data_IF_231954522067
#
_entry.id   IF_231954522067
#
_cell.length_a   1.000
_cell.length_b   1.000
_cell.length_c   1.000
_cell.angle_alpha   90.00
_cell.angle_beta   90.00
_cell.angle_gamma   90.00
#
_symmetry.space_group_name_H-M   'P 1'
#
loop_
_entity.id
_entity.type
_entity.pdbx_description
1 polymer ?
#
# COMPACT_ATOMS: atom_id res chain seq x y z
N UNK A 1 18.92 -23.97 -15.57
CA UNK A 1 18.24 -23.80 -14.50
C UNK A 1 17.07 -23.20 -14.83
N UNK A 2 15.81 -23.99 -14.37
CA UNK A 2 14.27 -23.98 -14.29
C UNK A 2 14.05 -22.63 -13.47
N UNK A 3 13.48 -21.41 -14.29
CA UNK A 3 13.12 -20.55 -12.95
C UNK A 3 11.61 -21.68 -12.76
N UNK A 4 11.68 -21.69 -11.66
CA UNK A 4 10.29 -21.89 -10.71
C UNK A 4 9.37 -20.85 -10.61
N UNK A 5 8.13 -21.30 -11.88
CA UNK A 5 6.88 -20.80 -11.77
C UNK A 5 6.68 -20.49 -10.26
N UNK A 6 6.77 -19.28 -9.43
CA UNK A 6 6.57 -19.22 -8.00
C UNK A 6 4.90 -19.39 -8.41
N UNK A 7 4.20 -20.35 -7.88
CA UNK A 7 2.91 -20.61 -7.72
C UNK A 7 2.29 -19.38 -7.50
N UNK A 8 1.57 -18.70 -8.63
CA UNK A 8 0.77 -17.28 -7.82
C UNK A 8 0.19 -17.22 -7.27
N UNK A 9 0.73 -16.23 -5.80
CA UNK A 9 0.22 -16.30 -4.56
C UNK A 9 -1.39 -16.16 -4.30
N UNK A 10 -2.41 -17.03 -4.12
CA UNK A 10 -3.77 -16.66 -4.21
C UNK A 10 -4.16 -15.58 -3.63
N UNK A 11 -3.78 -14.36 -4.31
CA UNK A 11 -4.58 -13.26 -3.19
C UNK A 11 -5.65 -12.85 -3.38
N UNK A 12 -6.20 -13.79 -4.13
CA UNK A 12 -8.25 -13.32 -4.14
C UNK A 12 -9.02 -14.16 -2.53
N UNK A 13 -9.60 -13.80 -1.99
CA UNK A 13 -10.05 -14.29 -1.09
C UNK A 13 -11.22 -15.67 -1.66
N UNK A 14 -11.86 -16.63 -0.74
CA UNK A 14 -12.77 -16.94 -1.73
C UNK A 14 -14.22 -16.23 -1.71
N UNK A 15 -14.58 -16.83 -3.02
CA UNK A 15 -16.03 -16.29 -3.37
C UNK A 15 -17.49 -16.23 -2.34
N UNK A 16 -18.26 -15.98 -2.30
CA UNK A 16 -19.07 -16.08 -1.50
C UNK A 16 -20.04 -17.47 -1.90
N UNK A 17 -20.50 -17.79 -2.76
CA UNK A 17 -20.53 -19.33 -3.08
C UNK A 17 -19.64 -20.27 -2.28
N UNK A 18 -18.57 -19.86 -1.92
CA UNK A 18 -17.77 -20.99 -1.13
C UNK A 18 -17.91 -20.87 0.91
N UNK A 19 -19.56 -19.83 0.73
CA UNK A 19 -19.56 -19.84 1.90
C UNK A 19 -19.38 -18.38 3.08
N UNK A 20 -20.46 -17.92 3.56
CA UNK A 20 -20.13 -16.87 4.27
C UNK A 20 -19.60 -16.59 5.27
N UNK A 21 -19.54 -17.84 5.64
CA UNK A 21 -18.43 -17.85 7.28
C UNK A 21 -16.79 -17.68 6.64
N UNK A 22 -16.67 -17.31 5.57
CA UNK A 22 -15.18 -16.76 4.82
C UNK A 22 -15.10 -15.44 5.20
N UNK A 23 -16.44 -14.48 5.41
CA UNK A 23 -16.45 -13.19 5.23
C UNK A 23 -16.94 -12.19 6.71
N UNK A 24 -16.31 -11.52 7.47
CA UNK A 24 -16.74 -10.88 8.57
C UNK A 24 -17.63 -9.56 8.06
N UNK A 25 -18.24 -9.39 9.38
CA UNK A 25 -19.15 -7.76 9.26
C UNK A 25 -18.41 -6.95 10.41
N UNK A 26 -16.84 -7.43 10.49
CA UNK A 26 -16.28 -6.32 11.43
C UNK A 26 -14.60 -6.47 10.62
N UNK A 27 -13.87 -6.43 11.20
CA UNK A 27 -12.68 -5.93 10.73
C UNK A 27 -11.79 -7.18 9.70
N UNK A 28 -12.41 -8.28 9.75
CA UNK A 28 -11.94 -9.40 8.86
C UNK A 28 -10.85 -10.50 10.10
N UNK A 29 -10.62 -10.50 11.15
CA UNK A 29 -10.08 -10.71 12.38
C UNK A 29 -10.62 -11.56 13.07
N UNK A 30 -9.86 -12.76 13.85
CA UNK A 30 -10.41 -14.36 14.46
C UNK A 30 -11.06 -12.81 15.66
N UNK A 31 -12.47 -13.76 15.77
CA UNK A 31 -12.93 -13.53 16.77
C UNK A 31 -14.00 -12.29 16.40
N UNK A 32 -13.99 -11.66 15.29
CA UNK A 32 -15.07 -11.13 14.57
C UNK A 32 -16.67 -11.85 14.22
N UNK A 33 -17.62 -11.26 14.12
CA UNK A 33 -19.16 -11.68 13.59
C UNK A 33 -19.07 -12.23 12.11
N UNK A 34 -19.52 -13.87 12.01
CA UNK A 34 -19.68 -13.62 10.51
C UNK A 34 -20.01 -13.15 9.46
N UNK A 35 -20.42 -13.29 8.39
CA UNK A 35 -22.20 -12.95 7.53
C UNK A 35 -23.08 -14.31 7.47
N UNK A 36 -22.32 -15.18 7.71
CA UNK A 36 -23.09 -16.45 7.70
C UNK A 36 -24.54 -16.60 8.62
N UNK A 37 -24.21 -16.30 9.83
CA UNK A 37 -25.36 -15.93 10.88
C UNK A 37 -26.02 -14.56 10.54
N UNK A 38 -25.99 -14.11 9.79
CA UNK A 38 -26.08 -12.22 9.91
C UNK A 38 -27.58 -12.39 8.92
N UNK A 39 -28.58 -11.86 9.48
CA UNK A 39 -29.87 -11.79 9.33
C UNK A 39 -29.67 -10.52 7.33
N UNK A 40 -28.67 -10.00 8.11
CA UNK A 40 -28.55 -8.77 6.66
C UNK A 40 -27.76 -9.36 5.81
N UNK A 41 -27.77 -10.48 5.75
CA UNK A 41 -26.95 -11.03 4.83
C UNK A 41 -27.39 -12.15 4.28
N UNK A 42 -27.29 -12.66 2.37
CA UNK A 42 -27.91 -13.49 1.99
C UNK A 42 -26.95 -14.18 1.05
N UNK A 43 -26.59 -14.99 0.76
CA UNK A 43 -26.34 -15.96 -0.94
C UNK A 43 -27.52 -15.40 -1.89
N UNK A 44 -26.92 -15.06 -2.93
CA UNK A 44 -28.13 -14.92 -4.30
C UNK A 44 -27.33 -15.79 -5.12
N UNK A 45 -27.95 -16.86 -5.74
CA UNK A 45 -27.16 -17.71 -6.28
C UNK A 45 -27.47 -17.87 -7.74
N UNK A 46 -27.89 -16.47 -8.53
CA UNK A 46 -28.99 -16.90 -10.02
C UNK A 46 -29.03 -15.28 -10.17
N UNK A 47 -27.76 -14.42 -9.78
CA UNK A 47 -28.15 -12.87 -10.55
C UNK A 47 -27.44 -13.06 -11.99
N UNK A 48 -28.44 -11.80 -12.84
CA UNK A 48 -28.43 -11.84 -13.93
C UNK A 48 -26.93 -11.23 -14.73
N UNK A 49 -26.63 -10.85 -13.51
CA UNK A 49 -25.09 -10.01 -13.67
C UNK A 49 -23.87 -10.21 -12.94
N UNK A 50 -24.20 -11.11 -11.96
CA UNK A 50 -23.06 -11.56 -11.28
C UNK A 50 -23.02 -12.93 -10.78
N UNK A 51 -24.34 -13.85 -11.41
CA UNK A 51 -24.60 -15.38 -10.92
C UNK A 51 -24.59 -15.23 -9.39
N UNK A 52 -23.47 -15.90 -8.83
CA UNK A 52 -23.52 -16.09 -7.31
C UNK A 52 -22.90 -14.89 -6.93
N UNK A 53 -23.51 -14.07 -6.19
CA UNK A 53 -23.38 -13.12 -5.38
C UNK A 53 -23.74 -12.60 -3.93
N UNK A 54 -23.40 -11.85 -2.81
CA UNK A 54 -23.73 -11.64 -1.55
C UNK A 54 -24.99 -10.23 -1.98
N UNK A 55 -26.24 -10.01 -1.30
CA UNK A 55 -26.99 -9.49 -1.06
C UNK A 55 -26.84 -9.18 0.17
N UNK A 56 -26.36 -7.77 0.53
CA UNK A 56 -26.33 -6.94 1.90
C UNK A 56 -27.28 -5.86 1.96
N UNK A 57 -28.46 -5.98 2.89
CA UNK A 57 -28.68 -4.48 3.94
C UNK A 57 -27.83 -4.12 4.86
N UNK A 58 -28.02 -3.10 4.34
CA UNK A 58 -26.98 -1.49 5.04
C UNK A 58 -27.76 -1.27 6.75
N UNK A 59 -27.48 -1.41 7.62
CA UNK A 59 -27.99 -1.46 8.74
C UNK A 59 -27.65 -0.27 10.27
N UNK A 60 -26.18 -0.05 9.99
CA UNK A 60 -25.37 0.51 10.57
C UNK A 60 -24.52 1.51 9.98
N UNK A 61 -24.16 2.41 10.56
CA UNK A 61 -23.62 3.79 10.01
C UNK A 61 -22.15 3.19 9.03
N UNK A 62 -21.62 2.34 9.78
CA UNK A 62 -20.46 1.97 8.90
C UNK A 62 -20.49 0.42 8.83
N UNK A 63 -21.31 -0.20 7.61
CA UNK A 63 -21.38 -1.67 7.15
C UNK A 63 -19.75 -2.01 6.60
N UNK A 64 -19.37 -3.02 7.76
CA UNK A 64 -18.19 -3.88 7.37
C UNK A 64 -18.71 -5.00 6.49
N UNK A 65 -17.52 -5.13 5.32
CA UNK A 65 -17.70 -6.84 5.18
C UNK A 65 -15.97 -6.89 4.45
N UNK A 66 -15.47 -7.44 5.18
CA UNK A 66 -13.82 -8.05 5.24
C UNK A 66 -14.11 -9.60 4.77
N UNK A 67 -12.99 -9.92 4.42
CA UNK A 67 -12.58 -11.17 4.02
C UNK A 67 -11.56 -11.85 5.12
N UNK A 68 -12.26 -13.15 5.91
CA UNK A 68 -11.17 -13.77 6.42
C UNK A 68 -9.73 -13.97 6.66
N UNK A 69 -9.54 -14.35 4.89
CA UNK A 69 -8.42 -14.63 4.28
C UNK A 69 -7.33 -13.37 4.45
N UNK A 70 -6.20 -13.77 5.17
CA UNK A 70 -5.04 -13.05 5.34
C UNK A 70 -4.13 -12.44 3.55
N UNK A 71 -4.34 -11.39 3.07
CA UNK A 71 -3.79 -11.83 1.92
C UNK A 71 -2.63 -10.99 2.12
N UNK A 72 -1.43 -11.43 1.72
CA UNK A 72 -0.36 -11.43 2.08
C UNK A 72 0.18 -9.83 1.17
N UNK A 73 0.95 -9.21 1.63
CA UNK A 73 1.56 -7.98 1.65
C UNK A 73 2.70 -8.22 1.49
N UNK A 74 3.50 -8.19 0.17
CA UNK A 74 4.78 -8.41 -0.04
C UNK A 74 5.77 -7.22 -0.49
N UNK A 75 6.72 -6.78 0.02
CA UNK A 75 7.63 -5.50 -0.69
C UNK A 75 7.38 -5.38 -1.21
N UNK A 76 7.73 -4.31 -2.76
CA UNK A 76 8.00 -3.52 -3.91
C UNK A 76 6.24 -4.47 -4.69
N UNK A 77 5.32 -4.49 -4.03
CA UNK A 77 3.88 -5.17 -4.49
C UNK A 77 3.14 -4.23 -4.60
N UNK A 78 2.39 -4.11 -5.55
CA UNK A 78 0.76 -3.23 -5.47
C UNK A 78 -0.26 -4.11 -5.86
N UNK A 79 -1.42 -4.32 -5.05
CA UNK A 79 -2.30 -4.78 -5.12
C UNK A 79 -3.36 -3.65 -5.74
N UNK A 80 -4.35 -4.61 -6.67
CA UNK A 80 -5.70 -3.60 -7.02
C UNK A 80 -6.56 -4.76 -6.51
N UNK A 81 -7.29 -4.13 -5.41
CA UNK A 81 -8.39 -4.61 -5.27
C UNK A 81 -9.89 -4.17 -5.47
N UNK A 82 -10.76 -4.89 -6.07
CA UNK A 82 -11.84 -4.64 -6.74
C UNK A 82 -13.06 -5.54 -6.62
N UNK A 83 -13.87 -5.13 -7.02
CA UNK A 83 -15.78 -5.80 -6.82
C UNK A 83 -16.59 -5.00 -7.91
N UNK A 84 -17.48 -5.66 -8.60
CA UNK A 84 -18.58 -4.73 -8.62
C UNK A 84 -19.68 -4.91 -8.23
N UNK A 85 -20.63 -3.61 -7.99
CA UNK A 85 -21.64 -3.79 -7.14
C UNK A 85 -22.68 -3.18 -7.35
N UNK A 86 -24.53 -3.58 -7.02
CA UNK A 86 -25.34 -3.19 -8.05
C UNK A 86 -26.21 -2.87 -6.71
N UNK A 87 -27.37 -1.49 -6.75
CA UNK A 87 -28.09 -1.42 -5.95
C UNK A 87 -29.13 -1.73 -6.03
N UNK A 88 -30.32 -2.67 -5.21
CA UNK A 88 -31.19 -3.12 -5.54
C UNK A 88 -32.59 -2.32 -5.02
N UNK A 89 -32.37 -1.61 -3.91
CA UNK A 89 -33.71 -0.95 -3.02
C UNK A 89 -33.27 0.09 -2.09
N UNK A 90 -34.20 0.54 -1.77
CA UNK A 90 -33.63 2.08 0.00
C UNK A 90 -32.83 2.74 -0.51
N UNK A 91 -31.83 3.45 0.39
CA UNK A 91 -31.01 4.65 0.37
C UNK A 91 -29.89 3.82 -0.63
N UNK A 92 -29.18 4.76 -1.43
CA UNK A 92 -27.69 4.65 -1.63
C UNK A 92 -26.92 4.81 -1.10
N UNK A 93 -26.34 4.03 -0.38
CA UNK A 93 -24.76 3.86 0.22
C UNK A 93 -23.79 4.26 -0.30
N UNK A 94 -22.62 5.51 0.13
CA UNK A 94 -21.06 5.29 -0.59
C UNK A 94 -20.64 4.53 -0.27
N UNK A 95 -19.85 3.36 -1.27
CA UNK A 95 -19.25 2.03 -1.21
C UNK A 95 -17.96 2.18 -1.44
N UNK A 96 -16.84 1.56 -0.59
CA UNK A 96 -15.34 2.05 -1.01
C UNK A 96 -14.71 0.95 -0.66
N UNK A 97 -13.58 0.39 -1.04
CA UNK A 97 -12.67 -1.09 -1.06
C UNK A 97 -12.13 -0.40 0.60
N UNK A 98 -12.26 -0.76 1.45
CA UNK A 98 -11.36 -0.75 2.91
C UNK A 98 -10.05 -2.36 3.04
N UNK A 99 -9.36 -1.68 4.40
CA UNK A 99 -8.62 -2.91 4.37
C UNK A 99 -8.20 -2.59 6.51
N UNK A 100 -8.23 -4.12 6.94
CA UNK A 100 -6.82 -4.25 8.11
C UNK A 100 -6.01 -4.36 7.56
N UNK A 101 -5.00 -3.78 7.78
CA UNK A 101 -3.59 -4.33 8.09
C UNK A 101 -2.72 -5.07 9.02
N UNK A 102 -2.31 -5.93 8.93
CA UNK A 102 -1.67 -6.89 10.30
C UNK A 102 0.17 -6.91 10.00
N UNK A 103 0.66 -7.24 10.93
CA UNK A 103 2.35 -7.53 11.17
C UNK A 103 2.06 -9.11 11.36
N UNK A 104 3.24 -9.67 11.50
CA UNK A 104 3.24 -10.88 11.17
C UNK A 104 3.10 -11.59 13.11
N UNK A 105 2.73 -10.58 13.70
CA UNK A 105 2.71 -10.94 15.08
C UNK A 105 0.74 -10.76 15.60
N UNK A 106 0.25 -10.57 14.41
CA UNK A 106 -0.97 -10.39 14.65
C UNK A 106 -1.44 -8.92 15.01
N UNK A 107 -0.43 -7.73 15.36
CA UNK A 107 -1.20 -6.61 15.51
C UNK A 107 -1.49 -5.83 14.53
N UNK A 108 -2.64 -5.15 14.95
CA UNK A 108 -3.42 -3.66 13.41
C UNK A 108 -1.75 -2.58 13.76
N UNK A 109 -1.96 -2.32 12.51
CA UNK A 109 -1.12 -1.39 11.67
C UNK A 109 -1.84 -0.24 11.44
N UNK A 110 -2.46 0.78 12.43
CA UNK A 110 -3.72 1.70 12.41
C UNK A 110 -2.80 2.61 11.26
N UNK A 111 -1.61 3.17 11.07
CA UNK A 111 -1.48 4.27 10.71
C UNK A 111 -0.80 4.20 9.13
N UNK A 112 -1.74 3.16 8.33
CA UNK A 112 -1.62 2.85 7.42
C UNK A 112 -2.99 3.45 6.72
N UNK A 113 -3.15 4.22 5.36
CA UNK A 113 -4.42 4.56 4.56
C UNK A 113 -5.17 3.33 4.33
N UNK A 114 -6.31 3.38 5.44
CA UNK A 114 -6.85 1.75 5.16
C UNK A 114 -8.51 1.54 4.29
N UNK A 115 -8.91 2.76 3.92
CA UNK A 115 -9.74 3.35 2.90
C UNK A 115 -9.85 3.72 0.99
N UNK A 116 -10.13 3.57 0.63
CA UNK A 116 -9.98 3.57 -0.32
C UNK A 116 -10.63 5.19 -0.92
N UNK A 117 -11.33 5.29 -2.60
CA UNK A 117 -11.80 6.42 -2.80
C UNK A 117 -13.86 5.66 -2.77
N UNK A 118 -14.25 6.34 -2.61
CA UNK A 118 -15.92 6.38 -2.51
C UNK A 118 -16.86 6.42 -3.78
N UNK A 119 -17.26 5.63 -4.28
CA UNK A 119 -17.95 5.34 -5.10
C UNK A 119 -19.88 5.36 -5.09
N UNK A 120 -20.71 6.22 -4.95
CA UNK A 120 -22.22 6.29 -4.90
C UNK A 120 -22.99 5.42 -6.17
N UNK A 121 -24.39 4.92 -5.99
CA UNK A 121 -24.69 4.60 -7.07
C UNK A 121 -25.64 5.62 -7.35
N UNK A 122 -26.26 5.85 -8.58
CA UNK A 122 -27.26 7.05 -8.56
C UNK A 122 -28.31 6.41 -9.17
N UNK A 123 -28.30 4.90 -9.19
CA UNK A 123 -29.80 4.40 -9.89
C UNK A 123 -29.66 2.45 -9.34
N UNK A 124 -30.92 1.99 -9.37
CA UNK A 124 -31.22 0.98 -8.94
C UNK A 124 -30.48 -0.25 -10.50
N UNK A 125 -29.95 -1.03 -10.24
CA UNK A 125 -29.29 -1.79 -11.15
C UNK A 125 -28.20 -1.73 -12.00
N UNK A 126 -27.94 -0.17 -11.49
CA UNK A 126 -26.54 0.39 -11.97
C UNK A 126 -25.62 -0.40 -11.73
N UNK A 127 -25.03 -1.12 -12.58
CA UNK A 127 -23.39 -1.91 -12.48
C UNK A 127 -22.30 -0.82 -11.96
N UNK A 128 -21.77 -0.82 -10.74
CA UNK A 128 -20.95 -0.13 -10.67
C UNK A 128 -19.09 -0.67 -10.19
N UNK A 129 -18.20 -0.52 -10.73
CA UNK A 129 -16.84 -1.21 -10.41
C UNK A 129 -16.20 -0.06 -9.12
N UNK A 130 -16.09 -0.47 -7.73
CA UNK A 130 -15.44 -0.06 -6.47
C UNK A 130 -14.35 -0.52 -6.82
N UNK A 131 -13.06 0.07 -7.05
CA UNK A 131 -11.86 -0.51 -6.75
C UNK A 131 -10.60 0.43 -5.91
N UNK A 132 -9.74 0.02 -5.88
CA UNK A 132 -8.89 0.74 -5.24
C UNK A 132 -7.05 -0.14 -4.97
N UNK A 133 -6.12 0.43 -5.52
CA UNK A 133 -4.88 0.43 -5.49
C UNK A 133 -4.01 0.28 -3.96
N UNK A 134 -3.74 -0.69 -3.38
CA UNK A 134 -2.90 -0.66 -1.96
C UNK A 134 -1.61 -0.93 -2.47
N UNK A 135 -0.58 -0.01 -1.87
CA UNK A 135 1.03 -0.44 -2.08
C UNK A 135 1.73 0.42 -1.19
N UNK A 136 3.32 0.09 -1.08
CA UNK A 136 4.24 0.22 -0.47
C UNK A 136 4.58 2.03 0.02
N UNK A 137 4.43 2.58 -1.23
CA UNK A 137 4.57 4.37 -1.19
C UNK A 137 3.65 5.32 -2.14
N UNK A 138 3.88 6.25 -1.77
CA UNK A 138 2.83 7.42 -2.24
C UNK A 138 3.55 7.56 -3.97
N UNK A 139 2.62 7.45 -4.57
CA UNK A 139 2.57 7.43 -6.14
C UNK A 139 1.25 8.36 -6.80
N UNK A 140 1.35 8.31 -7.54
CA UNK A 140 0.06 8.53 -8.87
C UNK A 140 -0.32 6.86 -9.09
N UNK A 141 -1.59 7.19 -8.73
CA UNK A 141 -3.09 5.96 -8.98
C UNK A 141 -2.91 4.80 -7.61
N UNK A 142 -1.83 5.07 -6.66
CA UNK A 142 -2.12 4.45 -5.46
C UNK A 142 -3.25 5.28 -4.40
N UNK A 143 -4.12 4.55 -4.02
CA UNK A 143 -5.09 5.00 -3.57
C UNK A 143 -5.19 4.82 -1.49
N UNK A 144 -4.11 3.78 -1.82
CA UNK A 144 -4.18 3.16 -0.46
C UNK A 144 -2.46 2.75 0.05
N UNK A 145 -1.84 4.27 1.05
CA UNK A 145 -0.35 3.94 1.06
C UNK A 145 -0.40 3.08 2.48
N UNK A 146 0.48 1.83 2.41
CA UNK A 146 0.33 1.22 3.60
C UNK A 146 1.64 0.91 3.82
N UNK A 147 3.19 1.11 3.10
CA UNK A 147 4.51 1.53 3.45
C UNK A 147 4.93 0.30 3.57
N UNK A 148 5.82 -0.20 4.34
CA UNK A 148 6.53 -1.44 4.48
C UNK A 148 6.42 -2.45 5.43
N UNK A 149 5.84 -1.87 6.61
CA UNK A 149 5.09 -2.60 7.47
C UNK A 149 4.19 -3.82 7.62
N UNK A 150 3.20 -3.57 6.75
CA UNK A 150 2.17 -4.56 7.11
C UNK A 150 2.81 -6.03 6.30
N UNK A 151 2.31 -6.99 7.04
CA UNK A 151 2.42 -8.57 6.44
C UNK A 151 1.39 -8.60 5.71
N UNK A 152 0.24 -8.53 6.06
CA UNK A 152 -1.02 -9.19 5.05
C UNK A 152 -2.05 -7.88 5.71
N UNK A 153 -3.22 -8.28 4.94
CA UNK A 153 -4.21 -7.59 4.75
C UNK A 153 -5.76 -8.40 4.79
N UNK A 154 -6.80 -7.88 5.26
CA UNK A 154 -8.37 -8.20 5.37
C UNK A 154 -8.66 -7.35 4.67
N UNK A 155 -9.33 -7.82 3.23
CA UNK A 155 -10.06 -6.78 2.27
C UNK A 155 -10.86 -6.88 1.98
N UNK A 156 -11.89 -5.95 1.86
CA UNK A 156 -13.36 -5.94 1.36
C UNK A 156 -14.03 -4.83 0.88
N UNK A 157 -14.95 -4.34 1.92
CA UNK A 157 -15.76 -2.88 1.66
C UNK A 157 -16.28 -2.68 2.96
N UNK A 158 -16.57 -0.77 2.61
CA UNK A 158 -17.17 -0.13 3.41
C UNK A 158 -18.31 0.05 2.80
N UNK A 159 -19.64 0.18 3.41
CA UNK A 159 -20.71 0.91 3.19
C UNK A 159 -20.99 1.78 4.05
N UNK A 160 -20.68 3.45 4.10
CA UNK A 160 -21.24 4.50 4.60
C UNK A 160 -22.44 5.22 3.99
N UNK A 161 -23.06 5.85 4.83
CA UNK A 161 -24.17 6.67 4.57
C UNK A 161 -25.82 5.91 4.98
N UNK A 162 -26.74 6.75 4.42
CA UNK A 162 -27.93 6.36 4.95
C UNK A 162 -28.53 5.03 5.04
N UNK A 163 -28.63 4.16 6.26
CA UNK A 163 -29.43 2.49 6.87
C UNK A 163 -30.16 2.39 5.82
N UNK A 164 -30.22 1.32 5.61
CA UNK A 164 -32.04 0.78 4.94
C UNK A 164 -31.93 0.05 3.12
N UNK A 165 -30.43 0.61 2.63
CA UNK A 165 -30.33 0.42 1.58
C UNK A 165 -29.80 -1.21 1.04
N UNK A 166 -30.20 -1.99 0.31
CA UNK A 166 -29.46 -3.03 -0.26
C UNK A 166 -28.95 -3.59 -0.94
N UNK A 167 -27.95 -3.78 -1.67
CA UNK A 167 -26.53 -4.05 -2.50
C UNK A 167 -26.35 -4.96 -2.84
N UNK A 168 -26.16 -5.49 -3.87
CA UNK A 168 -25.74 -6.91 -4.50
C UNK A 168 -24.45 -6.80 -4.63
N UNK A 169 -23.13 -7.65 -4.31
CA UNK A 169 -22.23 -7.50 -4.21
C UNK A 169 -21.16 -8.81 -5.10
N UNK A 170 -20.60 -8.48 -6.21
CA UNK A 170 -19.77 -9.69 -7.11
C UNK A 170 -18.43 -10.11 -5.90
N UNK A 171 -18.12 -10.92 -5.56
CA UNK A 171 -16.98 -11.74 -5.69
C UNK A 171 -15.83 -10.31 -5.50
N UNK A 172 -14.86 -10.68 -4.50
CA UNK A 172 -14.11 -9.51 -4.53
C UNK A 172 -12.53 -9.94 -5.51
N UNK A 173 -12.21 -9.37 -5.95
CA UNK A 173 -11.04 -10.08 -6.83
C UNK A 173 -9.26 -8.94 -6.42
N UNK A 174 -8.36 -9.73 -6.04
CA UNK A 174 -7.10 -9.00 -5.73
C UNK A 174 -6.10 -9.32 -7.10
N UNK A 175 -5.43 -8.53 -7.72
CA UNK A 175 -5.06 -8.82 -8.95
C UNK A 175 -3.16 -7.64 -8.25
N UNK A 176 -2.09 -8.54 -8.71
CA UNK A 176 -0.82 -8.15 -8.52
C UNK A 176 -0.88 -6.89 -10.08
N UNK A 177 -0.53 -6.22 -9.39
CA UNK A 177 -0.59 -4.73 -10.43
C UNK A 177 1.07 -4.18 -10.48
N UNK A 178 1.86 -5.00 -9.78
CA UNK A 178 3.12 -4.22 -9.75
C UNK A 178 4.00 -3.69 -11.06
N UNK A 179 3.71 -4.07 -12.21
CA UNK A 179 4.22 -4.05 -13.70
C UNK A 179 3.50 -2.65 -13.85
N UNK A 180 2.48 -2.19 -13.29
CA UNK A 180 2.39 -1.03 -13.82
C UNK A 180 3.14 0.33 -13.02
N UNK A 181 4.08 -0.23 -12.26
CA UNK A 181 4.55 1.12 -11.27
C UNK A 181 5.98 0.80 -11.22
N UNK A 182 6.88 -0.78 -12.26
CA UNK A 182 7.72 -0.44 -12.30
C UNK A 182 8.36 0.50 -13.28
N UNK A 183 9.52 0.80 -13.03
CA UNK A 183 10.16 1.80 -14.12
C UNK A 183 10.93 0.85 -15.29
N UNK A 184 10.71 1.35 -15.92
CA UNK A 184 10.96 0.66 -17.85
C UNK A 184 12.35 0.30 -17.27
N UNK A 185 13.17 0.90 -16.66
CA UNK A 185 14.75 0.42 -16.31
C UNK A 185 14.93 -0.17 -15.53
N UNK A 186 15.24 -1.76 -15.83
CA UNK A 186 16.01 -2.46 -14.87
C UNK A 186 17.03 -1.91 -13.81
N UNK A 187 17.71 -1.22 -13.99
CA UNK A 187 19.08 -0.66 -13.26
C UNK A 187 18.61 0.38 -12.11
N UNK A 188 17.08 0.74 -11.93
CA UNK A 188 17.17 1.95 -10.94
C UNK A 188 16.12 1.21 -10.29
N UNK A 189 16.44 1.54 -8.93
CA UNK A 189 15.05 0.91 -7.83
C UNK A 189 14.19 2.51 -7.16
N UNK A 190 12.88 2.69 -7.19
CA UNK A 190 12.25 3.94 -6.50
C UNK A 190 12.27 3.56 -4.91
N UNK A 191 12.61 4.16 -4.41
CA UNK A 191 12.89 4.23 -2.63
C UNK A 191 11.43 4.06 -2.38
N UNK A 192 9.72 4.70 -2.75
CA UNK A 192 8.84 4.52 -2.52
C UNK A 192 8.64 2.86 -2.39
N UNK A 193 8.79 1.86 -3.12
CA UNK A 193 8.87 0.89 -2.99
C UNK A 193 8.58 0.31 -2.36
N UNK A 194 9.89 0.84 -1.15
CA UNK A 194 10.56 0.09 0.05
C UNK A 194 9.60 1.08 1.31
N UNK A 195 8.43 1.21 0.93
CA UNK A 195 7.71 2.25 1.45
C UNK A 195 8.59 4.13 1.96
N UNK A 196 8.75 4.25 1.06
CA UNK A 196 9.72 6.11 1.52
C UNK A 196 8.41 7.14 1.11
N UNK A 197 8.14 7.76 2.00
CA UNK A 197 7.50 8.70 2.31
C UNK A 197 7.83 10.50 2.01
N UNK A 198 7.88 11.12 0.94
CA UNK A 198 8.49 12.14 0.84
C UNK A 198 7.57 13.33 1.03
N UNK A 199 7.10 13.55 2.17
CA UNK A 199 5.92 14.75 2.93
C UNK A 199 7.17 15.75 3.84
N UNK A 200 8.28 14.99 3.84
CA UNK A 200 8.96 15.86 4.75
C UNK A 200 8.86 15.62 6.51
N UNK A 201 8.11 14.28 7.10
CA UNK A 201 7.85 14.48 7.99
C UNK A 201 7.84 13.19 8.51
N UNK A 202 7.50 11.78 7.58
CA UNK A 202 7.68 10.87 7.88
C UNK A 202 9.59 10.09 8.01
N UNK A 203 9.59 9.79 8.91
CA UNK A 203 10.62 8.47 9.16
C UNK A 203 11.17 7.81 7.89
N UNK A 204 12.14 8.29 7.32
CA UNK A 204 12.39 6.94 6.14
C UNK A 204 13.42 6.29 6.13
N UNK A 205 14.12 6.13 7.25
CA UNK A 205 15.68 5.52 7.55
C UNK A 205 15.79 4.45 7.10
N UNK A 206 14.37 3.49 7.65
CA UNK A 206 13.86 1.78 7.40
C UNK A 206 13.95 1.57 5.90
N UNK A 207 13.10 2.92 4.92
CA UNK A 207 12.91 2.16 3.41
C UNK A 207 14.30 2.12 2.54
N UNK A 208 15.16 3.48 2.99
CA UNK A 208 16.07 3.17 2.73
C UNK A 208 17.13 2.59 2.52
N UNK A 209 17.35 2.50 3.70
CA UNK A 209 18.25 0.85 4.17
C UNK A 209 17.80 -0.34 3.69
N UNK A 210 16.17 -0.45 3.53
CA UNK A 210 15.96 -1.87 2.62
C UNK A 210 15.97 -1.21 0.99
N UNK A 211 16.02 -0.33 0.39
CA UNK A 211 15.85 -0.14 -0.63
C UNK A 211 17.91 -0.72 -0.66
N UNK A 212 18.56 0.28 -0.25
CA UNK A 212 19.91 0.10 -0.71
C UNK A 212 20.54 -1.46 -0.58
N UNK A 213 20.07 -2.14 0.75
CA UNK A 213 20.62 -3.84 0.74
C UNK A 213 19.42 -4.59 -0.90
N UNK A 214 18.85 -4.30 -1.17
CA UNK A 214 17.96 -4.39 -2.34
C UNK A 214 17.75 -4.58 -3.25
N UNK A 215 19.45 -3.59 -3.69
CA UNK A 215 19.40 -2.63 -4.66
C UNK A 215 20.58 -3.37 -5.93
N UNK A 216 21.30 -4.10 -4.96
CA UNK A 216 22.60 -5.33 -5.55
C UNK A 216 23.33 -4.86 -6.75
N UNK A 217 23.73 -3.72 -7.02
CA UNK A 217 24.26 -2.85 -7.81
C UNK A 217 23.63 -1.84 -8.96
N UNK A 218 22.69 -1.74 -8.56
CA UNK A 218 21.22 -0.91 -9.52
C UNK A 218 21.40 0.26 -8.42
N UNK A 219 21.27 1.79 -9.12
CA UNK A 219 20.60 3.18 -8.74
C UNK A 219 19.92 2.89 -7.86
N UNK A 220 19.30 4.10 -6.94
CA UNK A 220 18.06 4.10 -6.31
C UNK A 220 17.81 5.67 -6.86
N UNK A 221 16.87 5.77 -7.33
CA UNK A 221 15.97 7.00 -7.37
C UNK A 221 15.46 7.08 -5.87
N UNK A 222 15.78 8.65 -5.82
CA UNK A 222 14.87 9.85 -4.69
C UNK A 222 14.33 10.28 -5.14
N UNK A 223 12.51 10.23 -5.63
CA UNK A 223 11.73 10.86 -6.50
C UNK A 223 11.46 12.31 -6.08
N UNK A 224 10.51 12.84 -6.56
CA UNK A 224 10.12 14.54 -6.29
C UNK A 224 9.60 13.84 -4.61
N UNK A 225 10.01 15.21 -4.19
CA UNK A 225 9.40 15.06 -2.42
C UNK A 225 10.84 15.67 -1.34
N UNK A 226 10.58 15.39 0.01
CA UNK A 226 11.43 15.78 0.72
C UNK A 226 11.18 14.60 1.78
N UNK A 227 12.59 14.01 1.70
CA UNK A 227 12.46 12.78 2.91
C UNK A 227 13.07 13.06 3.70
N UNK A 228 12.59 12.61 4.92
CA UNK A 228 13.02 12.68 6.46
C UNK A 228 13.68 11.68 7.05
N UNK A 229 14.82 11.24 6.69
CA UNK A 229 15.64 10.54 7.76
C UNK A 229 15.92 10.63 9.28
N UNK A 230 15.62 10.39 10.11
CA UNK A 230 15.76 10.33 11.45
C UNK A 230 16.36 10.18 12.19
N UNK A 231 17.63 9.57 11.73
CA UNK A 231 19.18 9.16 12.18
C UNK A 231 19.66 9.17 11.12
N UNK A 232 21.51 8.50 11.44
CA UNK A 232 22.52 8.93 10.58
C UNK A 232 22.26 7.39 9.46
N UNK A 233 22.65 7.61 8.53
CA UNK A 233 22.38 6.82 7.13
C UNK A 233 23.77 6.82 6.52
N UNK A 234 24.06 5.34 6.25
CA UNK A 234 25.27 5.26 5.06
C UNK A 234 24.73 4.20 4.09
N UNK A 235 25.04 4.61 2.87
CA UNK A 235 24.32 3.96 1.19
C UNK A 235 25.55 3.51 0.80
N UNK A 236 25.29 2.38 0.17
CA UNK A 236 26.37 1.79 -0.72
C UNK A 236 26.27 2.27 -2.70
N UNK A 237 24.91 2.03 -2.79
CA UNK A 237 24.12 2.16 -3.32
C UNK A 237 24.60 3.59 -4.15
N UNK A 238 24.71 3.46 -5.81
CA UNK A 238 24.55 4.98 -6.16
C UNK A 238 23.17 5.82 -6.23
N UNK A 239 23.31 6.61 -6.03
CA UNK A 239 22.10 7.39 -5.87
C UNK A 239 21.16 8.65 -7.33
N UNK A 240 20.55 8.86 -7.08
CA UNK A 240 19.69 9.68 -8.13
C UNK A 240 18.93 10.25 -7.67
N UNK A 241 19.66 11.60 -7.48
CA UNK A 241 18.19 12.56 -6.66
C UNK A 241 17.20 13.30 -7.79
N UNK A 242 16.29 13.52 -7.42
CA UNK A 242 15.36 14.39 -7.99
C UNK A 242 14.09 14.85 -7.14
N UNK A 243 14.40 14.42 -5.98
CA UNK A 243 13.88 15.74 -4.30
C UNK A 243 14.42 15.43 -3.84
N UNK A 244 14.81 15.93 -2.70
CA UNK A 244 15.72 16.23 -1.37
C UNK A 244 15.59 15.47 0.19
N UNK A 245 16.91 15.34 1.01
CA UNK A 245 16.66 14.55 1.98
C UNK A 245 16.83 15.58 3.23
N UNK A 246 15.78 15.11 4.46
CA UNK A 246 15.86 16.01 5.82
C UNK A 246 16.52 15.25 6.30
N UNK A 247 17.49 15.51 7.41
CA UNK A 247 18.10 15.00 8.19
C UNK A 247 18.34 16.11 9.72
N UNK A 248 18.63 15.13 11.20
CA UNK A 248 19.28 16.44 12.06
C UNK A 248 20.05 16.87 11.90
N UNK A 249 20.71 17.80 12.34
CA UNK A 249 21.89 18.74 12.22
C UNK A 249 23.07 17.88 12.33
N UNK A 250 23.36 17.12 13.64
CA UNK A 250 24.11 15.76 13.89
C UNK A 250 24.26 14.73 13.43
N UNK A 251 22.75 13.86 12.51
CA UNK A 251 23.23 12.87 11.97
C UNK A 251 24.12 12.88 10.40
N UNK A 252 24.83 11.61 10.47
CA UNK A 252 25.58 11.95 9.16
C UNK A 252 24.66 11.14 8.02
N UNK A 253 24.95 11.37 6.89
CA UNK A 253 24.48 11.15 5.91
C UNK A 253 25.72 10.69 4.77
N UNK A 254 26.12 9.19 4.76
CA UNK A 254 27.73 8.56 4.32
C UNK A 254 26.87 8.34 2.66
N UNK A 255 27.07 8.41 1.84
CA UNK A 255 27.69 8.14 0.35
C UNK A 255 28.13 7.39 -0.22
N UNK A 256 28.34 6.02 0.03
CA UNK A 256 29.93 5.15 -0.24
C UNK A 256 30.48 5.05 -1.61
N UNK A 257 29.14 5.07 -2.96
CA UNK A 257 29.89 4.68 -3.90
C UNK A 257 29.72 6.63 -4.79
N UNK A 258 29.26 7.36 -3.85
CA UNK A 258 28.74 8.43 -4.75
C UNK A 258 28.81 9.84 -4.08
N UNK A 259 30.31 9.85 -3.33
CA UNK A 259 30.83 10.66 -2.59
C UNK A 259 31.99 11.78 -3.20
N UNK A 260 30.49 12.71 -4.21
CA UNK A 260 30.94 13.69 -4.79
C UNK A 260 30.28 15.26 -3.88
N UNK A 261 30.58 16.53 -4.27
CA UNK A 261 29.86 17.24 -3.40
C UNK A 261 28.23 17.87 -4.48
N UNK A 262 28.64 17.24 -5.55
CA UNK A 262 26.97 17.89 -6.80
C UNK A 262 26.52 16.66 -6.18
N UNK A 263 26.67 15.14 -5.76
CA UNK A 263 25.10 14.42 -5.22
C UNK A 263 24.88 14.86 -3.82
N UNK A 264 25.69 15.54 -2.62
CA UNK A 264 25.55 16.13 -1.83
C UNK A 264 24.18 17.46 -2.02
N UNK A 265 24.99 18.68 -3.43
CA UNK A 265 23.59 19.35 -3.40
C UNK A 265 22.61 18.71 -3.95
N UNK A 266 22.39 18.01 -4.82
CA UNK A 266 21.47 17.31 -5.11
C UNK A 266 20.02 16.90 -4.11
N UNK A 267 21.05 16.23 -3.01
CA UNK A 267 20.36 15.57 -1.92
C UNK A 267 19.73 16.45 -0.93
N UNK A 268 20.59 18.01 -0.92
CA UNK A 268 19.91 18.72 0.04
C UNK A 268 19.29 19.98 -0.40
N UNK A 269 19.55 20.36 -2.02
CA UNK A 269 18.81 21.34 -2.17
C UNK A 269 19.60 22.96 -1.90
N UNK A 270 20.46 22.52 -0.62
CA UNK A 270 21.08 24.44 -0.34
C UNK A 270 22.93 23.38 -0.23
N UNK A 271 23.74 24.49 -1.00
CA UNK A 271 25.01 24.35 -1.20
C UNK A 271 25.60 24.06 -0.03
N UNK A 272 25.60 25.53 1.46
CA UNK A 272 26.10 25.31 2.64
C UNK A 272 25.70 24.28 3.44
N UNK A 273 24.27 23.82 3.46
CA UNK A 273 23.90 22.35 4.05
C UNK A 273 24.95 21.00 3.34
N UNK A 274 25.01 21.04 2.58
CA UNK A 274 25.49 19.96 1.61
C UNK A 274 27.33 19.85 1.74
N UNK A 275 27.37 21.43 1.60
CA UNK A 275 29.14 21.29 2.48
C UNK A 275 29.01 20.68 3.71
N UNK A 276 28.27 21.21 4.58
CA UNK A 276 28.57 20.70 6.16
C UNK A 276 27.83 18.97 6.56
N UNK A 277 27.02 18.58 5.57
CA UNK A 277 26.57 16.81 5.67
C UNK A 277 27.92 16.55 5.08
N UNK A 278 28.56 17.04 3.55
CA UNK A 278 29.26 15.95 3.34
C UNK A 278 31.22 16.08 4.36
N UNK A 279 30.84 16.53 4.32
CA UNK A 279 32.13 17.29 5.62
C UNK A 279 32.08 16.80 6.81
N UNK A 280 30.56 16.59 7.49
CA UNK A 280 30.44 15.46 8.52
C UNK A 280 30.68 13.90 7.90
N UNK A 281 30.16 13.61 7.15
CA UNK A 281 30.15 12.29 6.09
C UNK A 281 31.58 11.83 6.07
N UNK A 282 32.64 12.99 6.06
CA UNK A 282 34.42 12.49 5.41
C UNK A 282 34.79 12.75 7.06
N UNK A 283 34.15 13.13 7.59
CA UNK A 283 34.68 12.95 9.24
C UNK A 283 34.16 11.32 10.06
N UNK A 284 33.04 10.84 9.61
CA UNK A 284 32.41 9.55 10.12
C UNK A 284 32.52 8.57 8.94
N UNK A 285 33.31 8.34 7.72
CA UNK A 285 33.68 7.96 7.06
C UNK A 285 34.96 7.68 6.77
N UNK A 286 35.96 6.16 7.57
CA UNK A 286 37.18 6.26 7.10
C UNK A 286 37.22 5.70 5.55
N UNK A 287 36.56 5.89 4.57
CA UNK A 287 36.53 5.36 3.17
C UNK A 287 37.02 5.97 2.28
N UNK A 288 37.05 7.31 2.59
CA UNK A 288 37.19 8.51 1.82
C UNK A 288 38.17 9.68 2.33
N UNK A 289 39.28 10.27 1.46
CA UNK A 289 40.61 11.09 2.02
C UNK A 289 40.05 12.50 1.72
N UNK A 290 39.17 12.35 1.03
CA UNK A 290 39.22 14.00 -0.15
C UNK A 290 37.47 14.08 0.05
N UNK A 291 36.47 14.67 -0.13
CA UNK A 291 35.69 15.40 -1.10
C UNK A 291 35.71 15.88 -2.50
N UNK A 292 35.38 15.17 -3.70
CA UNK A 292 35.53 15.38 -5.20
C UNK A 292 34.16 16.03 -5.29
#
# INVERSE_FOLDING_TARGET
MGLGIIEAARFTPPTFAEGLENWSSGDGVAGDPGYDLSPDASLVLGDSDFGACLELRKTIEVQKLRSFTQTPILKETYLRVRCRVKMISGHFPAVRIAGWAGAASGAHIAQVTQIGPSVVPTAYGQLLEVSAIIGPGLRDGVDMVWGASPDYGHFGLDLTGQNGGVIRIESLQIEDVSALFMLQSTNILDIRDYGAIGDGETPNYDAFSAADEAAAGRRLLVPEGQFYIEKGLTLRSKLLFRGTVKLPVSAPFVLQNNFDFTTYIDAFGEEELAFKKAFQALLNSGDHDALD
#
